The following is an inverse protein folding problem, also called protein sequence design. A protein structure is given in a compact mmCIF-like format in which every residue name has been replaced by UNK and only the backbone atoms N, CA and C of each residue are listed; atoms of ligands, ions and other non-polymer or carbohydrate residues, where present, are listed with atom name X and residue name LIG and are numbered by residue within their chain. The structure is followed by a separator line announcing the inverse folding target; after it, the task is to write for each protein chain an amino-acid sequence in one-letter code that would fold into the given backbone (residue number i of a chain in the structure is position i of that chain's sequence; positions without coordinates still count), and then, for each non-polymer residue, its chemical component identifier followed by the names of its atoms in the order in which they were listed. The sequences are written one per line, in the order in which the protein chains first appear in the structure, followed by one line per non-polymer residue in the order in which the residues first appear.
data_IF_353495478874
#
_entry.id   IF_353495478874
#
_cell.length_a   1.000
_cell.length_b   1.000
_cell.length_c   1.000
_cell.angle_alpha   90.00
_cell.angle_beta   90.00
_cell.angle_gamma   90.00
#
_symmetry.space_group_name_H-M   'P 1'
#
loop_
_entity.id
_entity.type
_entity.pdbx_description
1 polymer ?
#
# COMPACT_ATOMS: atom_id res chain seq x y z
N UNK A 1 13.90 -14.33 -9.74
CA UNK A 1 13.12 -13.20 -9.31
C UNK A 1 11.84 -13.52 -9.28
N UNK A 2 11.26 -13.41 -7.84
CA UNK A 2 10.00 -13.70 -8.08
C UNK A 2 8.74 -12.42 -8.01
N UNK A 3 8.09 -12.47 -8.46
CA UNK A 3 7.53 -11.03 -9.22
C UNK A 3 6.10 -10.36 -7.99
N UNK A 4 5.79 -11.27 -7.13
CA UNK A 4 4.44 -11.04 -6.34
C UNK A 4 5.18 -10.55 -5.21
N UNK A 5 6.85 -11.34 -4.74
CA UNK A 5 7.26 -10.23 -3.61
C UNK A 5 8.05 -9.22 -4.03
N UNK A 6 8.44 -8.90 -5.44
CA UNK A 6 8.69 -7.42 -5.84
C UNK A 6 7.47 -6.50 -5.77
N UNK A 7 6.07 -6.74 -5.86
CA UNK A 7 5.21 -6.09 -5.80
C UNK A 7 4.72 -5.89 -4.49
N UNK A 8 4.50 -6.87 -3.84
CA UNK A 8 4.61 -6.72 -2.09
C UNK A 8 4.98 -5.79 -1.53
N UNK A 9 6.52 -5.92 -2.04
CA UNK A 9 7.27 -4.81 -1.25
C UNK A 9 7.87 -3.57 -1.69
N UNK A 10 7.76 -3.41 -3.24
CA UNK A 10 7.26 -1.76 -3.48
C UNK A 10 5.72 -1.15 -2.79
N UNK A 11 4.86 -2.18 -2.98
CA UNK A 11 3.73 -1.70 -2.65
C UNK A 11 3.72 -1.04 -1.25
N UNK A 12 4.43 -1.90 -0.25
CA UNK A 12 4.82 -1.58 1.25
C UNK A 12 5.53 -0.53 1.59
N UNK A 13 6.76 -0.40 0.44
CA UNK A 13 7.93 0.79 0.60
C UNK A 13 7.03 2.22 0.83
N UNK A 14 6.15 2.11 -0.73
CA UNK A 14 5.04 3.63 -0.97
C UNK A 14 4.30 3.68 0.26
N UNK A 15 3.38 2.49 0.78
CA UNK A 15 3.04 2.84 2.02
C UNK A 15 3.17 3.82 3.10
N UNK A 16 4.62 3.26 3.01
CA UNK A 16 5.66 3.36 4.35
C UNK A 16 6.06 4.37 3.89
N UNK A 17 6.57 5.43 3.07
CA UNK A 17 6.59 6.77 2.55
C UNK A 17 5.47 7.84 2.56
N UNK A 18 4.49 7.11 2.30
CA UNK A 18 2.51 7.81 2.48
C UNK A 18 2.76 7.99 4.26
N UNK A 19 3.09 7.03 4.78
CA UNK A 19 2.68 6.92 6.37
C UNK A 19 3.86 8.00 6.90
N UNK A 20 4.94 7.71 6.32
CA UNK A 20 6.07 8.86 7.32
C UNK A 20 5.49 10.64 6.53
N UNK A 21 5.53 10.53 5.42
CA UNK A 21 4.77 12.25 5.26
C UNK A 21 4.17 12.60 5.89
N UNK A 22 2.73 11.74 5.80
CA UNK A 22 1.46 12.22 6.01
C UNK A 22 1.38 11.86 7.82
N UNK A 23 1.88 11.98 8.28
CA UNK A 23 2.02 11.48 10.11
C UNK A 23 2.28 13.07 10.28
N UNK A 24 3.16 13.93 9.48
CA UNK A 24 3.73 15.39 10.29
C UNK A 24 4.24 14.88 11.21
N UNK A 25 3.77 15.89 12.80
CA UNK A 25 4.76 15.76 13.98
C UNK A 25 4.22 14.48 14.92
N UNK A 26 3.45 13.98 14.75
CA UNK A 26 2.28 12.71 15.20
C UNK A 26 3.40 11.59 15.16
N UNK A 27 3.43 10.76 16.45
CA UNK A 27 3.93 9.54 16.58
C UNK A 27 2.90 8.48 16.23
N UNK A 28 3.21 7.24 15.52
CA UNK A 28 2.14 6.59 15.23
C UNK A 28 2.76 5.25 15.40
N UNK A 29 1.70 5.30 16.92
CA UNK A 29 1.99 3.88 17.83
C UNK A 29 1.34 3.21 17.44
N UNK A 30 -0.17 3.13 17.19
CA UNK A 30 -0.88 2.09 16.86
C UNK A 30 -1.15 1.85 15.20
N UNK A 31 -0.55 0.56 14.99
CA UNK A 31 -0.98 0.28 13.59
C UNK A 31 -2.29 -0.37 13.23
N UNK A 32 -3.02 -0.11 12.33
CA UNK A 32 -4.44 -0.83 12.29
C UNK A 32 -4.16 -2.14 10.87
N UNK A 33 -4.73 -2.89 10.50
CA UNK A 33 -4.44 -3.31 9.44
C UNK A 33 -6.42 -4.43 9.14
N UNK A 34 -6.68 -4.11 7.91
CA UNK A 34 -7.73 -4.22 7.40
C UNK A 34 -7.74 -5.58 6.20
N UNK A 35 -7.31 -6.50 6.29
CA UNK A 35 -6.80 -7.80 5.21
C UNK A 35 -5.51 -8.48 6.32
N UNK A 36 -5.42 -9.71 5.97
CA UNK A 36 -4.35 -10.21 6.39
C UNK A 36 -3.40 -10.92 4.87
N UNK A 37 -3.05 -10.56 3.99
CA UNK A 37 -2.71 -11.09 2.70
C UNK A 37 -1.04 -10.64 3.12
N UNK A 38 -0.18 -10.72 1.98
CA UNK A 38 1.64 -10.83 1.77
C UNK A 38 1.42 -9.07 2.16
N UNK A 39 0.69 -8.23 1.45
CA UNK A 39 0.93 -6.96 1.53
C UNK A 39 1.09 -6.39 2.40
N UNK A 40 -0.12 -6.64 3.65
CA UNK A 40 -0.50 -6.17 4.72
C UNK A 40 1.23 -6.45 5.67
N UNK A 41 1.48 -7.71 5.46
CA UNK A 41 2.85 -8.12 6.14
C UNK A 41 4.03 -7.44 5.93
N UNK A 42 4.30 -7.08 4.62
CA UNK A 42 5.01 -6.83 3.66
C UNK A 42 5.37 -5.02 4.76
N UNK A 43 4.12 -4.39 4.80
CA UNK A 43 3.77 -3.02 5.28
C UNK A 43 3.91 -2.96 6.93
N UNK A 44 3.87 -3.87 7.53
CA UNK A 44 4.22 -4.56 8.82
C UNK A 44 5.71 -3.92 8.79
N UNK A 45 6.58 -4.91 8.14
CA UNK A 45 8.15 -4.80 8.37
C UNK A 45 8.48 -3.28 7.77
N UNK A 46 8.09 -2.64 6.95
CA UNK A 46 8.52 -1.53 6.36
C UNK A 46 8.24 -0.51 7.76
N UNK A 47 6.55 -0.54 8.30
CA UNK A 47 6.76 0.47 8.76
C UNK A 47 7.16 0.25 10.69
N UNK A 48 7.79 -0.74 10.58
CA UNK A 48 8.69 -0.99 12.01
C UNK A 48 9.62 -0.38 11.50
N UNK A 49 10.27 -0.37 10.56
CA UNK A 49 11.51 0.36 9.88
C UNK A 49 11.62 1.95 10.06
N UNK A 50 10.56 2.04 9.49
CA UNK A 50 10.41 3.98 9.59
C UNK A 50 9.39 4.70 10.23
N UNK A 51 8.27 3.74 11.55
CA UNK A 51 7.86 4.48 11.99
C UNK A 51 8.52 3.41 13.24
N UNK A 52 9.76 3.36 14.17
CA UNK A 52 9.94 2.72 15.22
C UNK A 52 9.64 2.72 16.65
N UNK A 53 8.35 3.52 16.47
CA UNK A 53 7.22 4.08 17.74
C UNK A 53 6.08 3.14 17.95
N UNK A 54 6.08 2.55 16.37
CA UNK A 54 5.02 1.16 16.73
C UNK A 54 4.86 -0.04 17.28
N UNK A 55 4.21 -0.02 18.30
CA UNK A 55 4.19 -1.17 19.71
C UNK A 55 3.14 -1.78 19.16
N UNK A 56 2.05 -1.69 19.23
CA UNK A 56 0.58 -2.14 18.71
C UNK A 56 0.54 -2.61 17.46
N UNK A 57 -0.28 -3.39 17.18
CA UNK A 57 -0.73 -3.69 15.68
C UNK A 57 -1.91 -4.56 16.20
N UNK A 58 -3.07 -3.83 15.34
CA UNK A 58 -4.55 -4.07 15.57
C UNK A 58 -4.87 -5.05 14.06
N UNK A 59 -5.13 -6.53 14.05
CA UNK A 59 -5.63 -6.92 12.99
C UNK A 59 -6.79 -7.30 12.65
N UNK A 60 -7.73 -6.59 12.02
CA UNK A 60 -9.14 -7.41 11.45
C UNK A 60 -9.04 -8.01 10.08
N UNK A 61 -9.75 -9.22 9.92
CA UNK A 61 -9.79 -10.16 8.37
C UNK A 61 -11.22 -10.66 8.72
N UNK A 62 -11.72 -11.16 7.75
CA UNK A 62 -13.21 -12.02 7.70
C UNK A 62 -12.60 -13.27 7.85
N UNK A 63 -11.35 -14.30 8.27
CA UNK A 63 -11.10 -15.34 8.81
C UNK A 63 -10.27 -15.34 9.81
N UNK A 64 -10.53 -15.51 10.81
CA UNK A 64 -10.17 -15.85 12.20
C UNK A 64 -8.79 -16.46 11.73
N UNK A 65 -8.77 -17.78 11.78
CA UNK A 65 -7.74 -18.59 11.02
C UNK A 65 -6.26 -18.17 10.44
N UNK A 66 -6.73 -16.51 9.20
CA UNK A 66 -5.62 -16.25 8.10
C UNK A 66 -5.00 -15.35 9.58
N UNK A 67 -6.31 -14.49 10.40
CA UNK A 67 -6.01 -13.42 11.31
C UNK A 67 -4.39 -13.51 12.00
N UNK A 68 -5.08 -15.22 12.79
CA UNK A 68 -4.29 -16.12 13.99
C UNK A 68 -2.72 -16.86 13.45
N UNK A 69 -3.11 -16.94 12.05
CA UNK A 69 -1.39 -17.32 11.17
C UNK A 69 -0.62 -15.84 10.84
N UNK A 70 -1.27 -14.56 10.37
CA UNK A 70 -0.70 -13.49 10.72
C UNK A 70 -0.05 -13.18 11.46
N UNK A 71 -1.04 -13.33 12.92
CA UNK A 71 -0.19 -13.02 14.04
C UNK A 71 1.36 -13.19 14.13
N UNK A 72 0.80 -15.01 14.09
CA UNK A 72 2.39 -15.58 14.72
C UNK A 72 3.18 -15.16 13.39
N UNK A 73 3.07 -14.71 12.28
CA UNK A 73 4.59 -14.61 11.72
C UNK A 73 4.55 -12.77 12.23
N UNK A 74 3.72 -11.95 12.16
CA UNK A 74 4.51 -10.87 12.75
C UNK A 74 4.47 -10.78 14.17
N UNK A 75 4.55 -11.81 15.02
CA UNK A 75 5.13 -11.68 16.05
C UNK A 75 7.00 -12.29 16.29
N UNK A 76 7.06 -12.34 14.94
CA UNK A 76 8.67 -12.84 14.73
C UNK A 76 9.37 -11.60 14.27
N UNK A 77 8.78 -10.61 14.23
CA UNK A 77 9.36 -9.32 13.56
C UNK A 77 10.22 -8.62 14.49
N UNK A 78 9.46 -8.67 15.85
CA UNK A 78 10.34 -8.00 16.85
C UNK A 78 9.59 -8.69 18.19
N UNK A 79 9.58 -8.68 19.19
CA UNK A 79 9.34 -9.12 20.57
C UNK A 79 8.92 -7.80 21.44
N UNK A 80 8.78 -6.58 20.64
CA UNK A 80 7.93 -5.33 21.49
C UNK A 80 7.01 -5.42 21.05
N UNK A 81 6.09 -5.90 19.75
CA UNK A 81 4.97 -5.95 19.34
C UNK A 81 4.01 -6.69 20.06
N UNK A 82 3.09 -6.00 20.26
CA UNK A 82 1.56 -6.42 20.73
C UNK A 82 0.36 -6.28 19.59
N UNK A 83 0.38 -7.63 19.22
CA UNK A 83 -0.73 -8.33 17.95
C UNK A 83 -1.53 -8.52 19.09
N UNK A 84 -2.92 -7.57 18.40
CA UNK A 84 -4.46 -8.21 18.91
C UNK A 84 -5.27 -8.13 17.54
N UNK A 85 -6.24 -9.31 17.76
CA UNK A 85 -7.32 -9.97 16.51
C UNK A 85 -8.42 -8.94 16.86
N UNK A 86 -8.92 -8.06 16.26
CA UNK A 86 -10.07 -7.63 16.76
C UNK A 86 -11.34 -8.09 15.79
N UNK A 87 -12.72 -8.65 16.08
CA UNK A 87 -13.50 -8.67 15.47
C UNK A 87 -14.24 -7.99 14.34
N UNK A 88 -14.12 -6.08 14.77
CA UNK A 88 -14.82 -5.45 14.14
C UNK A 88 -13.93 -4.25 13.37
N UNK A 89 -13.78 -4.20 12.07
CA UNK A 89 -13.14 -3.07 11.22
C UNK A 89 -13.19 -1.94 12.26
N UNK A 90 -14.95 -1.30 12.47
CA UNK A 90 -15.11 -0.15 13.66
C UNK A 90 -13.78 -0.01 14.94
N UNK A 91 -13.23 -1.14 15.40
CA UNK A 91 -12.38 -1.31 16.52
C UNK A 91 -10.68 -0.34 16.11
N UNK A 92 -10.40 -1.13 14.90
CA UNK A 92 -9.40 -0.58 14.05
C UNK A 92 -9.25 0.75 13.95
N UNK A 93 -10.69 1.80 13.09
CA UNK A 93 -10.28 2.59 12.96
C UNK A 93 -10.40 3.47 14.02
N UNK A 94 -11.50 3.33 15.33
CA UNK A 94 -11.21 3.86 16.36
C UNK A 94 -10.00 4.18 17.25
N UNK A 95 -8.90 2.72 17.17
CA UNK A 95 -7.53 2.87 18.02
C UNK A 95 -6.92 3.07 17.53
N UNK A 96 -6.68 3.41 16.02
CA UNK A 96 -5.16 3.10 15.27
C UNK A 96 -5.05 4.36 14.29
N UNK A 97 -3.63 5.05 14.71
CA UNK A 97 -3.22 6.11 14.76
C UNK A 97 -2.50 6.24 12.87
N UNK A 98 -2.50 4.92 12.33
CA UNK A 98 -2.11 4.66 10.65
C UNK A 98 -3.25 3.20 10.26
N UNK A 99 -3.73 2.83 9.54
CA UNK A 99 -4.58 2.18 8.96
C UNK A 99 -4.64 1.72 7.57
N UNK A 100 -4.25 0.69 7.15
CA UNK A 100 -3.43 -0.01 6.38
C UNK A 100 -4.98 -1.07 5.49
N UNK A 101 -5.96 -0.53 4.79
CA UNK A 101 -6.30 -1.56 4.12
C UNK A 101 -6.02 -2.30 2.61
N UNK A 102 -5.72 -3.39 3.19
CA UNK A 102 -5.03 -4.54 1.95
C UNK A 102 -6.30 -5.83 1.85
N UNK A 103 -7.36 -5.66 1.56
CA UNK A 103 -7.67 -6.79 0.96
C UNK A 103 -8.60 -7.10 -0.32
N UNK A 104 -9.49 -7.59 -0.85
CA UNK A 104 -9.49 -8.34 -1.88
C UNK A 104 -10.99 -7.53 -2.00
N UNK A 105 -11.64 -6.54 -1.53
CA UNK A 105 -12.88 -5.70 -1.85
C UNK A 105 -12.83 -5.46 -3.28
N UNK A 106 -14.15 -5.89 -4.12
CA UNK A 106 -14.73 -5.55 -5.35
C UNK A 106 -15.24 -4.07 -5.60
N UNK A 107 -15.81 -4.28 -4.03
CA UNK A 107 -16.99 -2.68 -4.46
C UNK A 107 -16.33 -2.02 -2.76
N UNK A 108 -16.85 -0.57 -2.31
CA UNK A 108 -16.74 -0.25 -1.06
C UNK A 108 -17.70 -0.90 -0.46
N UNK A 109 -17.04 -0.83 1.01
CA UNK A 109 -17.76 -1.66 2.21
C UNK A 109 -17.43 -0.67 3.33
N UNK A 110 -16.50 0.29 3.60
CA UNK A 110 -16.37 1.16 4.46
C UNK A 110 -16.94 2.62 4.05
N UNK A 111 -18.28 2.97 4.75
CA UNK A 111 -18.99 4.25 4.03
C UNK A 111 -18.72 5.33 5.53
N UNK A 112 -18.09 5.16 6.71
CA UNK A 112 -18.19 5.94 7.90
C UNK A 112 -16.53 5.90 8.37
N UNK A 113 -15.79 6.89 8.15
CA UNK A 113 -14.23 7.26 9.01
C UNK A 113 -14.76 8.07 10.40
N UNK A 114 -15.55 8.63 10.59
CA UNK A 114 -15.97 9.65 11.63
C UNK A 114 -14.86 9.14 13.06
N UNK A 115 -15.33 7.65 12.80
CA UNK A 115 -14.71 6.91 14.59
C UNK A 115 -13.19 6.95 14.46
N UNK A 116 -12.55 7.59 13.87
CA UNK A 116 -10.63 7.78 13.03
C UNK A 116 -9.91 8.79 14.14
N UNK A 117 -9.38 8.36 14.66
CA UNK A 117 -9.06 9.49 15.84
C UNK A 117 -8.48 10.67 14.89
N UNK A 118 -8.60 11.63 15.33
CA UNK A 118 -8.03 13.04 14.60
C UNK A 118 -6.39 12.94 14.12
N UNK A 119 -6.44 13.58 13.12
CA UNK A 119 -4.93 12.98 12.04
C UNK A 119 -4.63 11.64 11.95
N UNK A 120 -5.66 10.15 12.16
CA UNK A 120 -4.88 9.33 11.27
C UNK A 120 -4.56 9.59 10.41
N UNK A 121 -3.50 8.52 9.81
CA UNK A 121 -3.09 8.28 8.26
C UNK A 121 -3.88 6.85 8.03
N UNK A 122 -4.61 6.93 6.55
CA UNK A 122 -5.15 5.87 6.08
C UNK A 122 -4.06 5.57 4.57
N UNK A 123 -4.25 4.53 4.80
CA UNK A 123 -3.45 3.82 3.79
C UNK A 123 -4.43 2.73 2.85
N UNK A 124 -4.87 3.43 1.68
CA UNK A 124 -5.85 2.71 1.35
C UNK A 124 -5.39 2.11 -0.19
N UNK A 125 -4.37 0.77 0.16
CA UNK A 125 -4.07 0.33 -0.29
C UNK A 125 -4.59 -0.84 -1.65
N UNK A 126 -5.48 -1.27 -0.55
CA UNK A 126 -6.65 -2.03 -1.95
C UNK A 126 -7.49 -0.99 -3.00
N UNK A 127 -7.59 -0.26 -2.47
CA UNK A 127 -8.31 1.02 -3.57
C UNK A 127 -9.64 0.82 -3.53
N UNK A 128 -10.56 -0.45 -3.45
CA UNK A 128 -12.20 -0.15 -3.35
C UNK A 128 -12.70 -0.39 -2.11
N UNK A 129 -11.98 -0.57 -0.94
CA UNK A 129 -12.83 -0.11 0.26
C UNK A 129 -13.67 0.42 0.98
N UNK A 130 -13.01 2.15 0.54
CA UNK A 130 -13.61 3.35 0.87
C UNK A 130 -14.79 3.68 0.32
N UNK A 131 -15.96 4.21 0.86
CA UNK A 131 -16.97 4.75 -0.43
C UNK A 131 -16.55 6.33 -0.75
N UNK A 132 -17.21 6.32 -2.39
CA UNK A 132 -16.86 7.78 -3.41
C UNK A 132 -17.13 8.85 -1.67
N UNK A 133 -18.50 9.30 -0.88
CA UNK A 133 -18.73 10.34 0.21
C UNK A 133 -17.20 10.33 1.03
N UNK A 134 -16.82 9.15 1.57
CA UNK A 134 -15.79 9.21 2.05
C UNK A 134 -14.02 10.22 1.44
N UNK A 135 -14.15 9.31 0.11
CA UNK A 135 -13.14 9.94 -0.71
C UNK A 135 -13.08 11.80 -0.93
N UNK A 136 -14.55 12.43 -0.98
CA UNK A 136 -15.10 13.79 -1.25
C UNK A 136 -14.93 14.12 -0.23
N UNK A 137 -14.55 13.73 0.85
CA UNK A 137 -14.39 14.50 2.74
C UNK A 137 -13.30 14.82 2.48
N UNK A 138 -12.30 13.53 2.31
CA UNK A 138 -10.96 13.54 2.83
C UNK A 138 -10.16 14.65 2.22
N UNK A 139 -8.57 14.37 2.58
CA UNK A 139 -7.73 15.07 2.00
C UNK A 139 -7.26 13.84 1.26
N UNK A 140 -7.38 13.72 0.08
CA UNK A 140 -6.71 12.66 -1.02
C UNK A 140 -5.44 12.90 -1.31
N UNK A 141 -4.17 11.82 -1.20
CA UNK A 141 -2.87 12.09 -2.00
C UNK A 141 -2.69 10.48 -2.45
N UNK A 142 -2.71 10.78 -3.93
CA UNK A 142 -2.16 9.23 -4.91
C UNK A 142 -1.23 9.25 -5.32
N UNK A 143 -0.37 8.20 -5.54
CA UNK A 143 0.47 8.11 -7.04
C UNK A 143 0.90 8.98 -7.93
N UNK A 144 -0.42 8.58 -9.02
CA UNK A 144 -0.52 9.24 -9.91
C UNK A 144 -2.11 9.50 -10.29
N UNK A 145 -2.30 11.09 -10.55
CA UNK A 145 -3.75 11.43 -11.04
C UNK A 145 -4.68 10.54 -11.47
N UNK A 146 -4.10 10.32 -12.89
CA UNK A 146 -4.20 9.86 -13.97
C UNK A 146 -4.91 7.92 -13.98
N UNK A 147 -3.70 7.50 -12.95
CA UNK A 147 -4.00 6.24 -12.67
C UNK A 147 -4.72 5.68 -11.50
N UNK A 148 -4.79 6.25 -10.78
CA UNK A 148 -5.73 6.47 -9.37
C UNK A 148 -7.31 6.36 -9.77
N UNK A 149 -7.28 7.05 -10.83
CA UNK A 149 -8.58 7.55 -11.66
C UNK A 149 -9.15 6.11 -12.71
N UNK A 150 -8.99 5.07 -12.73
CA UNK A 150 -9.32 4.29 -13.10
C UNK A 150 -10.12 2.83 -12.40
N UNK A 151 -10.10 1.58 -13.05
CA UNK A 151 -10.72 0.61 -12.38
C UNK A 151 -11.64 0.81 -11.81
N UNK A 152 -12.76 1.37 -11.63
CA UNK A 152 -13.40 1.27 -10.40
C UNK A 152 -12.75 1.57 -9.17
N UNK A 153 -11.81 2.08 -8.85
CA UNK A 153 -11.17 2.41 -7.61
C UNK A 153 -12.30 3.45 -6.80
N UNK A 154 -11.72 3.37 -5.71
CA UNK A 154 -12.84 4.42 -4.86
C UNK A 154 -13.02 5.81 -5.55
N UNK A 155 -11.36 6.45 -5.62
CA UNK A 155 -11.36 7.38 -6.54
C UNK A 155 -11.60 7.88 -7.44
N UNK A 156 -11.95 6.93 -8.49
CA UNK A 156 -12.48 6.65 -10.11
C UNK A 156 -14.08 7.11 -9.32
N UNK A 157 -14.56 5.99 -8.32
CA UNK A 157 -16.39 5.96 -8.02
C UNK A 157 -16.47 7.90 -7.53
N UNK A 158 -15.57 8.21 -7.22
CA UNK A 158 -16.11 9.49 -6.33
C UNK A 158 -15.32 10.86 -7.85
N UNK A 159 -15.11 10.57 -8.77
CA UNK A 159 -14.80 10.93 -9.72
C UNK A 159 -15.95 11.49 -10.60
N UNK A 160 -16.45 9.75 -10.78
CA UNK A 160 -17.84 9.66 -11.58
C UNK A 160 -18.92 10.75 -11.27
N UNK A 161 -18.60 10.11 -9.23
CA UNK A 161 -20.14 10.72 -8.65
C UNK A 161 -19.99 12.70 -8.53
N UNK A 162 -18.94 13.14 -8.61
CA UNK A 162 -18.53 14.77 -8.65
C UNK A 162 -18.53 15.51 -9.72
N UNK A 163 -17.99 14.34 -10.62
CA UNK A 163 -18.11 15.19 -12.27
C UNK A 163 -16.31 15.85 -12.53
N UNK A 164 -15.64 15.86 -11.25
CA UNK A 164 -14.58 16.02 -11.03
C UNK A 164 -13.01 15.88 -10.27
N UNK A 165 -12.33 15.63 -10.17
CA UNK A 165 -10.83 15.87 -9.52
C UNK A 165 -10.31 16.61 -8.38
N UNK A 166 -11.36 17.57 -8.04
CA UNK A 166 -10.94 18.42 -7.44
C UNK A 166 -10.21 18.52 -6.04
N UNK A 167 -11.34 17.11 -5.56
CA UNK A 167 -11.19 16.14 -4.14
C UNK A 167 -9.71 16.03 -4.51
N UNK A 168 -8.85 15.76 -5.34
CA UNK A 168 -7.32 14.87 -5.29
C UNK A 168 -6.28 16.05 -5.02
N UNK A 169 -5.94 16.39 -3.52
CA UNK A 169 -5.08 17.34 -3.34
C UNK A 169 -3.90 17.49 -4.25
N UNK A 170 -3.40 16.55 -4.48
CA UNK A 170 -1.94 16.25 -4.53
C UNK A 170 -1.14 14.69 -4.70
N UNK A 171 0.06 14.41 -5.59
CA UNK A 171 0.36 12.83 -5.27
C UNK A 171 1.64 13.44 -4.54
N UNK A 172 1.95 11.81 -4.35
CA UNK A 172 3.16 11.58 -3.20
C UNK A 172 4.53 12.27 -3.83
N UNK A 173 4.57 11.92 -5.18
CA UNK A 173 5.88 12.75 -5.73
C UNK A 173 6.41 14.23 -5.70
N UNK A 174 4.82 14.35 -5.68
CA UNK A 174 4.87 16.75 -5.24
C UNK A 174 5.33 16.86 -3.61
N UNK A 175 4.46 16.00 -2.74
CA UNK A 175 5.26 15.95 -1.75
C UNK A 175 6.73 15.63 -1.31
N UNK A 176 7.27 14.70 -2.08
CA UNK A 176 8.32 14.34 -1.31
C UNK A 176 9.50 15.13 -2.12
N UNK A 177 9.07 16.21 -3.38
CA UNK A 177 10.16 17.01 -3.96
C UNK A 177 9.76 18.43 -3.70
N UNK A 178 8.70 18.76 -2.62
CA UNK A 178 8.64 19.88 -1.63
C UNK A 178 7.45 20.80 -2.39
N UNK A 179 6.86 20.67 -3.31
CA UNK A 179 6.03 21.31 -4.27
C UNK A 179 4.51 21.50 -3.50
N UNK A 180 4.62 20.77 -2.92
CA UNK A 180 3.08 20.58 -2.11
C UNK A 180 3.12 19.90 -0.83
N UNK A 181 2.72 20.40 0.49
CA UNK A 181 2.24 20.68 2.02
C UNK A 181 2.01 18.98 2.26
N UNK A 182 2.72 18.02 3.21
CA UNK A 182 2.75 17.40 3.42
C UNK A 182 0.90 16.60 3.49
N UNK A 183 0.28 17.93 4.57
CA UNK A 183 -1.05 17.86 4.64
C UNK A 183 -1.96 18.92 4.32
N UNK A 184 -2.97 18.70 4.29
CA UNK A 184 -3.85 20.14 4.24
C UNK A 184 -4.21 20.60 5.92
N UNK A 185 -4.54 22.03 5.59
CA UNK A 185 -4.45 22.91 6.88
C UNK A 185 -5.91 22.87 7.29
N UNK A 186 -6.91 22.11 6.84
CA UNK A 186 -8.51 21.88 7.13
C UNK A 186 -9.01 20.80 7.63
N UNK A 187 -8.06 19.83 8.65
CA UNK A 187 -7.89 19.04 9.65
C UNK A 187 -8.75 17.90 9.00
N UNK A 188 -8.62 17.35 7.84
CA UNK A 188 -9.17 16.44 6.94
C UNK A 188 -8.42 14.91 7.48
N UNK A 189 -9.14 13.98 7.41
CA UNK A 189 -8.60 13.24 7.29
C UNK A 189 -7.57 12.89 6.35
N UNK A 190 -6.25 12.54 6.35
CA UNK A 190 -5.03 12.12 5.12
C UNK A 190 -5.35 10.54 4.82
N UNK A 191 -5.88 10.85 3.35
CA UNK A 191 -5.91 9.24 2.54
C UNK A 191 -5.18 9.24 1.59
N UNK A 192 -4.15 8.07 1.45
CA UNK A 192 -3.22 7.70 0.63
C UNK A 192 -3.59 6.52 -0.32
N UNK A 193 -3.82 6.58 -1.39
CA UNK A 193 -4.19 5.40 -2.79
C UNK A 193 -3.62 5.61 -3.66
N UNK A 194 -2.45 4.71 -3.12
CA UNK A 194 -1.67 4.70 -4.70
C UNK A 194 -1.74 3.45 -5.35
N UNK A 195 -2.37 3.49 -6.50
CA UNK A 195 -2.58 2.82 -7.76
C UNK A 195 -1.68 1.93 -7.47
N UNK A 196 -0.61 1.72 -7.76
CA UNK A 196 1.10 1.69 -8.03
C UNK A 196 1.26 1.48 -9.42
N UNK A 197 2.83 1.84 -9.67
CA UNK A 197 3.69 2.34 -10.97
C UNK A 197 4.23 1.59 -11.13
N UNK A 198 4.28 0.65 -12.61
CA UNK A 198 5.03 -0.10 -13.16
C UNK A 198 6.67 0.13 -12.87
N UNK A 199 7.23 1.74 -12.94
CA UNK A 199 8.27 2.17 -12.57
C UNK A 199 8.44 2.00 -11.35
N UNK A 200 7.71 2.35 -10.30
CA UNK A 200 8.64 1.39 -8.81
C UNK A 200 8.34 -0.38 -8.94
N UNK A 201 8.32 -0.83 -9.92
CA UNK A 201 8.49 -2.63 -10.08
C UNK A 201 9.77 -2.52 -10.46
N UNK A 202 10.05 -1.89 -11.69
CA UNK A 202 11.44 -1.54 -12.10
C UNK A 202 12.54 -1.16 -11.24
N UNK A 203 12.46 -0.15 -11.01
CA UNK A 203 13.21 0.83 -9.95
C UNK A 203 13.67 -0.50 -8.76
N UNK A 204 12.71 -1.42 -8.22
CA UNK A 204 13.26 -2.57 -6.99
C UNK A 204 13.99 -3.29 -7.94
N UNK A 205 13.57 -3.83 -9.09
CA UNK A 205 13.98 -5.21 -10.05
C UNK A 205 15.66 -4.23 -10.36
N UNK A 206 15.75 -3.45 -10.40
CA UNK A 206 16.87 -2.80 -11.13
C UNK A 206 17.97 -3.12 -9.39
N UNK A 207 17.77 -2.50 -8.82
CA UNK A 207 18.17 -2.77 -7.40
C UNK A 207 18.66 -3.77 -6.98
N UNK A 208 17.43 -4.84 -6.71
CA UNK A 208 17.96 -6.41 -6.71
C UNK A 208 19.11 -6.93 -7.61
N UNK A 209 18.47 -6.56 -8.36
CA UNK A 209 19.90 -6.83 -9.78
C UNK A 209 21.00 -6.30 -9.19
N UNK A 210 21.40 -4.72 -9.10
CA UNK A 210 22.33 -4.45 -8.71
C UNK A 210 23.61 -5.22 -7.54
N UNK A 211 22.32 -5.39 -6.07
CA UNK A 211 22.91 -5.96 -5.56
C UNK A 211 23.12 -7.67 -5.37
N UNK A 212 22.39 -8.35 -6.42
CA UNK A 212 22.70 -9.93 -7.00
C UNK A 212 24.21 -9.74 -7.40
N UNK A 213 24.36 -8.70 -8.30
CA UNK A 213 25.89 -9.13 -8.75
C UNK A 213 26.69 -8.55 -8.04
N UNK A 214 26.83 -7.32 -7.14
CA UNK A 214 27.64 -7.37 -6.08
C UNK A 214 28.10 -8.51 -4.71
N UNK A 215 26.97 -9.19 -5.26
CA UNK A 215 26.74 -10.27 -3.60
C UNK A 215 27.41 -11.60 -5.02
N UNK A 216 27.67 -11.30 -5.91
CA UNK A 216 27.83 -12.65 -7.09
C UNK A 216 26.60 -13.80 -6.99
N UNK A 217 25.23 -13.19 -7.01
CA UNK A 217 24.03 -13.97 -6.63
C UNK A 217 23.75 -14.30 -7.94
N UNK A 218 23.10 -15.42 -8.29
CA UNK A 218 22.40 -15.93 -9.18
C UNK A 218 23.31 -16.81 -10.40
N UNK A 219 22.31 -16.64 -11.40
CA UNK A 219 23.09 -17.80 -12.29
C UNK A 219 22.95 -16.96 -13.52
N UNK A 220 23.72 -17.18 -14.37
CA UNK A 220 23.77 -16.60 -15.95
C UNK A 220 23.02 -18.17 -17.23
N UNK A 221 21.84 -18.08 -17.58
CA UNK A 221 21.56 -18.51 -18.10
C UNK A 221 21.44 -18.39 -19.57
N UNK A 222 21.97 -19.11 -20.21
CA UNK A 222 22.60 -18.87 -22.03
C UNK A 222 21.91 -19.22 -22.59
N UNK A 223 21.50 -18.48 -23.79
CA UNK A 223 20.35 -18.57 -24.77
C UNK A 223 19.06 -18.31 -23.89
N UNK A 224 18.85 -17.58 -22.67
CA UNK A 224 17.36 -17.20 -22.38
C UNK A 224 16.42 -16.46 -23.76
N UNK A 225 17.03 -15.39 -24.76
CA UNK A 225 15.92 -14.57 -25.23
C UNK A 225 16.01 -15.90 -26.22
N UNK A 226 14.77 -15.46 -26.57
CA UNK A 226 14.29 -16.80 -27.77
C UNK A 226 15.17 -16.40 -28.78
N UNK A 227 15.29 -16.95 -30.01
CA UNK A 227 16.04 -17.11 -31.01
C UNK A 227 15.34 -16.03 -32.31
N UNK A 228 15.64 -15.16 -32.96
CA UNK A 228 14.82 -14.07 -33.50
C UNK A 228 13.97 -15.28 -34.62
N UNK A 229 12.66 -14.44 -34.41
CA UNK A 229 11.83 -14.92 -35.36
C UNK A 229 12.34 -15.38 -37.02
N UNK A 230 13.39 -14.72 -37.28
CA UNK A 230 14.09 -14.65 -38.84
C UNK A 230 15.09 -16.29 -39.06
N UNK A 231 15.01 -16.73 -37.85
CA UNK A 231 16.25 -17.98 -37.63
C UNK A 231 14.89 -19.31 -36.97
N UNK A 232 13.97 -18.98 -37.18
CA UNK A 232 12.62 -19.94 -36.51
C UNK A 232 12.07 -20.79 -38.17
N UNK A 233 12.23 -22.18 -37.71
CA UNK A 233 11.59 -22.79 -38.93
C UNK A 233 9.86 -22.34 -38.76
N UNK A 234 9.06 -22.67 -40.00
CA UNK A 234 7.77 -22.13 -40.24
C UNK A 234 6.79 -23.09 -38.84
N UNK A 235 7.60 -24.36 -38.00
CA UNK A 235 6.85 -24.77 -36.63
C UNK A 235 7.33 -23.53 -35.71
N UNK A 236 7.87 -23.04 -35.29
CA UNK A 236 8.44 -22.07 -34.38
C UNK A 236 9.46 -22.37 -33.59
N UNK A 237 9.79 -23.65 -34.06
CA UNK A 237 11.33 -23.98 -33.23
C UNK A 237 12.31 -23.64 -33.70
N UNK A 238 13.31 -23.03 -32.78
CA UNK A 238 14.74 -22.82 -33.06
C UNK A 238 15.19 -23.54 -34.20
N UNK A 239 16.25 -23.22 -35.31
CA UNK A 239 16.81 -24.26 -36.33
C UNK A 239 17.71 -24.72 -35.72
#
# INVERSE_FOLDING_TARGET
MESSIISAKRTAASAAIGAEQLKGSQKLTTLGLIGTGLINFEIVRFLLTTCPEIETVLVCDLSQERAEQFKRKCQQLSDRLSIEIVAESSTVLKKSSVISFATTATKPHISDLSQCQPNAVILHISLRDLSPEIILAADNIVDDIDHASRAQTSVHLAELASGNRDFIRTTIGDILNGDAPARSNDNKLSIYSPFGLGVLDLALGQLAYKLAIEQQMGETIESFLPASWLERDESGVPA
#
